data_IF_248631115039
#
_entry.id   IF_248631115039
#
_cell.length_a   1.000
_cell.length_b   1.000
_cell.length_c   1.000
_cell.angle_alpha   90.00
_cell.angle_beta   90.00
_cell.angle_gamma   90.00
#
_symmetry.space_group_name_H-M   'P 1'
#
loop_
_entity.id
_entity.type
_entity.pdbx_description
1 polymer ?
#
# COMPACT_ATOMS: atom_id res chain seq x y z
N UNK A 1 27.81 -6.69 -32.03
CA UNK A 1 27.04 -5.27 -32.68
C UNK A 1 28.52 -3.91 -32.72
N UNK A 2 28.42 -3.50 -33.89
CA UNK A 2 29.38 -3.01 -34.50
C UNK A 2 28.86 -1.27 -33.38
N UNK A 3 29.57 -0.66 -32.52
CA UNK A 3 29.21 0.82 -32.08
C UNK A 3 29.04 1.50 -33.06
N UNK A 4 28.22 2.89 -32.85
CA UNK A 4 28.00 3.97 -34.00
C UNK A 4 29.14 4.72 -34.39
N UNK A 5 29.87 4.64 -33.14
CA UNK A 5 31.43 5.87 -33.39
C UNK A 5 32.27 4.81 -33.83
N UNK A 6 32.29 3.43 -34.39
CA UNK A 6 33.30 3.21 -34.38
C UNK A 6 33.57 2.83 -35.91
N UNK A 7 35.09 2.83 -36.41
CA UNK A 7 35.62 3.62 -37.24
C UNK A 7 36.77 2.46 -37.59
N UNK A 8 36.96 1.71 -38.35
CA UNK A 8 38.24 0.84 -38.47
C UNK A 8 39.06 1.26 -38.10
N UNK A 9 40.44 0.48 -37.55
CA UNK A 9 41.06 1.59 -36.94
C UNK A 9 42.90 1.28 -37.85
N UNK A 10 43.30 2.28 -38.06
CA UNK A 10 44.35 2.18 -39.25
C UNK A 10 45.32 0.91 -38.73
N UNK A 11 46.18 0.54 -39.47
CA UNK A 11 47.37 -0.43 -39.06
C UNK A 11 46.72 -1.71 -38.82
N UNK A 12 45.30 -2.42 -37.97
CA UNK A 12 44.92 -3.53 -37.82
C UNK A 12 44.75 -4.59 -38.84
N UNK A 13 45.94 -5.31 -38.82
CA UNK A 13 45.83 -6.37 -40.21
C UNK A 13 44.36 -7.38 -39.98
N UNK A 14 43.70 -7.22 -39.44
CA UNK A 14 42.11 -7.63 -39.11
C UNK A 14 41.32 -7.10 -40.03
N UNK A 15 41.54 -6.35 -40.30
CA UNK A 15 41.10 -5.79 -41.34
C UNK A 15 41.66 -5.10 -43.12
N UNK A 16 41.07 -5.57 -43.89
CA UNK A 16 41.63 -4.86 -45.64
C UNK A 16 42.19 -3.83 -45.44
N UNK A 17 43.07 -3.20 -45.87
CA UNK A 17 43.82 -1.89 -45.41
C UNK A 17 42.79 -1.23 -46.46
N UNK A 18 41.94 -1.38 -47.36
CA UNK A 18 41.26 -0.28 -47.88
C UNK A 18 39.91 -0.13 -47.32
N UNK A 19 39.61 -0.64 -46.12
CA UNK A 19 39.10 -0.19 -45.16
C UNK A 19 39.20 0.79 -43.90
N UNK A 20 40.19 0.38 -43.68
CA UNK A 20 41.18 1.31 -42.55
C UNK A 20 40.54 2.82 -42.75
N UNK A 21 40.00 3.22 -41.55
CA UNK A 21 39.50 4.59 -41.14
C UNK A 21 38.12 4.85 -41.73
N UNK A 22 37.67 3.81 -42.18
CA UNK A 22 36.19 3.65 -42.56
C UNK A 22 34.65 3.60 -41.36
N UNK A 23 33.84 4.47 -41.74
CA UNK A 23 33.09 4.57 -40.61
C UNK A 23 32.22 3.72 -40.65
N UNK A 24 32.30 2.11 -40.53
CA UNK A 24 31.59 1.28 -40.39
C UNK A 24 30.00 1.43 -39.49
N UNK A 25 30.65 1.88 -38.15
CA UNK A 25 29.28 2.13 -37.37
C UNK A 25 27.91 2.71 -38.26
N UNK A 26 28.37 4.28 -38.70
CA UNK A 26 27.34 4.95 -39.09
C UNK A 26 27.25 4.56 -40.35
N UNK A 27 28.06 3.75 -41.38
CA UNK A 27 27.31 2.96 -42.77
C UNK A 27 26.30 1.96 -42.61
N UNK A 28 26.63 1.01 -41.33
CA UNK A 28 25.69 0.03 -41.22
C UNK A 28 24.20 1.01 -40.31
N UNK A 29 23.75 2.17 -40.08
CA UNK A 29 23.51 3.09 -39.34
C UNK A 29 22.38 3.37 -40.39
N UNK A 30 23.11 3.81 -41.81
CA UNK A 30 22.48 4.72 -42.56
C UNK A 30 21.85 3.05 -43.66
N UNK A 31 22.78 2.07 -43.68
CA UNK A 31 21.73 1.00 -44.34
C UNK A 31 20.30 0.98 -43.74
N UNK A 32 20.43 0.61 -42.13
CA UNK A 32 18.98 0.42 -41.42
C UNK A 32 18.12 1.69 -41.68
N UNK A 33 18.23 3.07 -42.20
CA UNK A 33 17.60 4.08 -42.47
C UNK A 33 16.93 4.14 -44.19
N UNK A 34 17.57 3.47 -44.92
CA UNK A 34 17.57 3.83 -46.25
C UNK A 34 16.61 2.37 -46.18
N UNK A 35 16.99 0.89 -45.94
CA UNK A 35 15.81 0.19 -45.72
C UNK A 35 14.37 0.60 -45.18
N UNK A 36 14.15 1.67 -43.99
CA UNK A 36 13.30 2.05 -43.30
C UNK A 36 12.69 2.70 -44.42
N UNK A 37 13.53 3.49 -45.21
CA UNK A 37 12.59 4.34 -46.29
C UNK A 37 12.40 3.83 -47.64
N UNK A 38 12.77 2.60 -47.72
CA UNK A 38 11.92 1.72 -48.68
C UNK A 38 13.03 2.36 -50.03
N UNK A 39 14.33 2.37 -49.70
CA UNK A 39 15.22 3.08 -51.00
C UNK A 39 15.57 1.64 -51.36
N UNK A 40 15.33 1.60 -52.58
CA UNK A 40 16.38 0.40 -53.05
C UNK A 40 17.78 0.37 -53.02
N UNK A 41 18.24 -0.60 -52.25
CA UNK A 41 20.00 -0.87 -52.31
C UNK A 41 20.66 -1.71 -53.46
N UNK A 42 22.03 -1.39 -53.34
CA UNK A 42 22.15 -1.64 -54.98
C UNK A 42 22.33 -3.57 -54.74
N UNK A 43 22.10 -4.73 -55.69
CA UNK A 43 21.74 -5.88 -55.18
C UNK A 43 22.47 -6.92 -54.82
N UNK A 44 23.75 -6.63 -55.16
CA UNK A 44 25.08 -6.85 -54.52
C UNK A 44 25.03 -6.68 -53.30
N UNK A 45 24.64 -5.58 -52.65
CA UNK A 45 24.73 -5.29 -51.56
C UNK A 45 23.58 -6.29 -50.49
N UNK A 46 22.33 -6.35 -51.34
CA UNK A 46 21.53 -6.71 -50.64
C UNK A 46 22.03 -8.53 -50.10
N UNK A 47 22.42 -9.30 -51.44
CA UNK A 47 23.02 -10.62 -51.28
C UNK A 47 23.92 -10.43 -49.88
N UNK A 48 25.18 -9.61 -49.84
CA UNK A 48 26.04 -9.91 -49.44
C UNK A 48 25.52 -9.50 -47.63
N UNK A 49 24.69 -8.54 -47.48
CA UNK A 49 24.49 -8.53 -46.16
C UNK A 49 23.30 -9.49 -45.83
N UNK A 50 22.33 -10.01 -46.37
CA UNK A 50 21.34 -11.38 -45.97
C UNK A 50 22.85 -12.72 -45.94
N UNK A 51 23.46 -12.84 -46.72
CA UNK A 51 24.49 -13.63 -46.09
C UNK A 51 25.09 -13.54 -44.94
N UNK A 52 25.32 -12.41 -44.42
CA UNK A 52 26.13 -12.23 -43.09
C UNK A 52 24.92 -12.40 -42.28
N UNK A 53 23.88 -12.21 -42.20
CA UNK A 53 22.38 -12.04 -41.41
C UNK A 53 22.80 -10.55 -40.75
N UNK A 54 22.48 -9.81 -41.50
CA UNK A 54 22.88 -8.48 -40.95
C UNK A 54 21.60 -7.86 -40.38
N UNK A 55 21.46 -7.50 -39.18
CA UNK A 55 21.02 -6.96 -38.32
C UNK A 55 20.27 -5.43 -38.50
N UNK A 56 19.01 -5.78 -39.61
CA UNK A 56 17.64 -4.86 -40.20
C UNK A 56 17.05 -4.30 -39.11
N UNK A 57 16.26 -4.93 -37.98
CA UNK A 57 15.95 -4.36 -36.85
C UNK A 57 16.96 -4.44 -35.48
N UNK A 58 17.06 -3.94 -35.11
CA UNK A 58 17.85 -3.76 -34.11
C UNK A 58 17.37 -3.94 -32.96
N UNK A 59 16.19 -3.47 -32.43
CA UNK A 59 15.57 -4.11 -32.01
C UNK A 59 15.20 -5.76 -31.49
N UNK A 60 14.50 -6.09 -32.34
CA UNK A 60 14.58 -7.44 -32.55
C UNK A 60 15.57 -8.42 -32.76
N UNK A 61 16.60 -8.30 -33.17
CA UNK A 61 17.98 -8.87 -32.99
C UNK A 61 18.46 -8.81 -31.35
N UNK A 62 17.97 -7.21 -30.40
CA UNK A 62 18.61 -7.49 -29.16
C UNK A 62 17.51 -8.27 -28.51
N UNK A 63 16.32 -8.44 -28.83
CA UNK A 63 15.43 -9.27 -28.23
C UNK A 63 15.71 -10.94 -28.51
N UNK A 64 15.85 -11.74 -29.88
CA UNK A 64 16.49 -12.24 -30.16
C UNK A 64 17.70 -13.17 -29.18
N UNK A 65 18.95 -12.65 -29.53
CA UNK A 65 20.19 -12.45 -29.14
C UNK A 65 20.36 -12.64 -27.40
N UNK A 66 19.65 -11.12 -27.31
CA UNK A 66 20.13 -10.99 -25.81
C UNK A 66 18.99 -11.28 -24.74
N UNK A 67 17.77 -10.91 -25.14
CA UNK A 67 16.96 -10.70 -23.91
C UNK A 67 16.38 -11.95 -23.68
N UNK A 68 15.40 -12.74 -24.62
CA UNK A 68 14.97 -14.15 -24.74
C UNK A 68 16.04 -15.13 -23.97
N UNK A 69 16.69 -15.26 -24.79
CA UNK A 69 18.00 -16.29 -23.85
C UNK A 69 18.06 -15.80 -22.61
N UNK A 70 18.57 -14.74 -21.98
CA UNK A 70 19.15 -14.33 -21.20
C UNK A 70 17.56 -14.46 -20.28
N UNK A 71 16.60 -14.26 -20.13
CA UNK A 71 15.19 -14.59 -19.48
C UNK A 71 14.96 -15.73 -19.54
N UNK A 72 15.35 -17.13 -20.64
CA UNK A 72 15.55 -18.26 -20.43
C UNK A 72 16.19 -18.53 -19.51
N UNK A 73 17.85 -18.18 -19.50
CA UNK A 73 18.64 -18.58 -18.99
C UNK A 73 18.59 -18.26 -17.21
N UNK A 74 17.98 -17.66 -17.10
CA UNK A 74 17.88 -16.83 -15.80
C UNK A 74 16.58 -18.20 -14.93
N UNK A 75 15.45 -18.17 -16.21
CA UNK A 75 14.49 -18.54 -15.28
C UNK A 75 15.23 -20.18 -14.97
N UNK A 76 16.18 -20.75 -16.17
CA UNK A 76 16.39 -22.25 -15.39
C UNK A 76 17.87 -21.93 -14.47
N UNK A 77 18.23 -21.10 -14.08
CA UNK A 77 19.33 -20.92 -13.24
C UNK A 77 18.39 -21.06 -11.72
N UNK A 78 17.40 -20.16 -11.23
CA UNK A 78 16.63 -19.49 -10.27
C UNK A 78 15.10 -20.24 -10.25
N UNK A 79 14.57 -20.89 -11.15
CA UNK A 79 13.43 -21.70 -11.56
C UNK A 79 12.15 -20.66 -11.12
N UNK A 80 12.58 -19.36 -11.74
CA UNK A 80 11.65 -18.14 -11.78
C UNK A 80 12.05 -16.79 -12.55
N UNK A 81 10.78 -16.08 -13.15
CA UNK A 81 11.42 -14.95 -13.98
C UNK A 81 11.30 -13.60 -13.35
N UNK A 82 11.43 -13.83 -12.16
CA UNK A 82 11.57 -12.52 -11.40
C UNK A 82 13.17 -12.08 -11.17
N UNK A 83 13.18 -11.46 -12.27
CA UNK A 83 14.69 -10.74 -12.33
C UNK A 83 14.82 -9.25 -11.72
N UNK A 84 15.31 -8.99 -10.70
CA UNK A 84 16.10 -7.95 -9.77
C UNK A 84 16.26 -6.81 -10.71
N UNK A 85 16.03 -5.45 -10.23
CA UNK A 85 16.06 -3.98 -11.11
C UNK A 85 17.58 -4.18 -11.70
N UNK A 86 18.32 -4.60 -10.58
CA UNK A 86 19.67 -4.14 -10.39
C UNK A 86 20.81 -5.30 -11.39
N UNK A 87 19.85 -6.73 -11.72
CA UNK A 87 20.47 -7.88 -12.05
C UNK A 87 20.96 -7.09 -13.19
N UNK A 88 22.80 -7.64 -13.37
CA UNK A 88 23.56 -8.30 -14.38
C UNK A 88 23.99 -9.33 -14.84
N UNK A 89 24.17 -9.85 -16.22
CA UNK A 89 24.42 -10.88 -16.64
C UNK A 89 25.61 -11.32 -15.84
N UNK A 90 26.65 -12.28 -15.06
CA UNK A 90 28.07 -12.16 -14.38
C UNK A 90 28.50 -12.56 -15.38
N UNK A 91 29.92 -11.83 -16.21
CA UNK A 91 30.76 -12.32 -16.67
C UNK A 91 32.14 -13.13 -16.70
N UNK A 92 31.57 -13.71 -15.33
CA UNK A 92 32.67 -14.82 -14.99
C UNK A 92 31.89 -16.20 -14.31
N UNK A 93 30.39 -16.16 -14.83
CA UNK A 93 30.12 -17.36 -14.45
C UNK A 93 29.77 -18.31 -16.12
N UNK A 94 30.43 -19.24 -16.37
CA UNK A 94 30.48 -19.81 -18.03
C UNK A 94 29.16 -20.61 -18.17
N UNK A 95 28.33 -20.61 -16.89
CA UNK A 95 26.91 -21.20 -17.25
C UNK A 95 25.84 -20.05 -18.27
N UNK A 96 26.40 -18.98 -17.80
CA UNK A 96 25.92 -18.09 -18.97
C UNK A 96 26.61 -18.03 -20.54
N UNK A 97 26.11 -17.72 -21.23
CA UNK A 97 26.45 -17.28 -22.73
C UNK A 97 27.42 -16.17 -22.54
N UNK A 98 28.48 -16.24 -23.24
CA UNK A 98 29.54 -15.30 -23.53
C UNK A 98 28.86 -13.43 -24.04
N UNK A 99 27.70 -13.94 -24.96
CA UNK A 99 27.62 -13.28 -25.87
C UNK A 99 26.01 -12.34 -24.96
N UNK A 100 25.99 -13.47 -23.54
CA UNK A 100 25.52 -12.34 -22.66
C UNK A 100 26.10 -11.50 -21.57
N UNK A 101 27.16 -11.81 -21.45
CA UNK A 101 28.12 -11.15 -20.07
C UNK A 101 27.55 -9.66 -20.18
N UNK A 102 27.56 -9.01 -18.82
CA UNK A 102 27.67 -7.48 -18.85
C UNK A 102 26.43 -7.68 -19.34
N UNK A 103 25.02 -7.58 -20.00
CA UNK A 103 24.04 -7.57 -20.13
C UNK A 103 23.24 -7.02 -18.96
N UNK A 104 22.54 -5.77 -19.29
CA UNK A 104 21.92 -5.80 -17.94
C UNK A 104 19.98 -5.86 -18.20
N UNK A 105 20.07 -6.84 -17.73
CA UNK A 105 18.58 -8.10 -17.68
C UNK A 105 17.97 -6.96 -17.05
N UNK A 106 18.21 -6.94 -15.62
CA UNK A 106 17.07 -5.91 -14.70
C UNK A 106 16.75 -5.01 -15.49
N UNK A 107 17.32 -4.09 -15.93
CA UNK A 107 17.23 -2.69 -16.18
C UNK A 107 16.19 -2.90 -17.43
N UNK A 108 16.32 -4.21 -18.42
CA UNK A 108 15.76 -4.09 -19.94
C UNK A 108 14.69 -4.42 -19.48
N UNK A 109 14.15 -5.37 -18.14
CA UNK A 109 13.48 -6.13 -17.65
C UNK A 109 12.20 -4.90 -17.10
N UNK A 110 13.14 -4.10 -16.32
CA UNK A 110 12.18 -2.46 -15.86
C UNK A 110 11.60 -2.09 -16.77
N UNK A 111 12.45 -1.58 -18.04
CA UNK A 111 11.84 -0.79 -19.27
C UNK A 111 11.22 -1.34 -19.89
N UNK A 112 10.80 -3.17 -20.18
CA UNK A 112 9.60 -3.90 -20.41
C UNK A 112 8.28 -3.53 -19.91
N UNK A 113 8.18 -3.48 -18.25
CA UNK A 113 7.24 -3.09 -17.30
C UNK A 113 6.82 -1.86 -17.18
N UNK A 114 7.60 -0.95 -17.57
CA UNK A 114 7.12 0.69 -16.99
C UNK A 114 7.21 1.95 -18.21
N UNK A 115 8.21 1.21 -19.68
CA UNK A 115 7.86 1.82 -21.00
C UNK A 115 7.26 1.33 -21.98
N UNK A 116 6.83 0.36 -21.80
CA UNK A 116 6.37 -0.88 -22.78
C UNK A 116 7.49 -1.39 -23.93
N UNK A 117 8.70 -0.90 -23.48
CA UNK A 117 9.70 -1.78 -24.37
C UNK A 117 9.39 -2.93 -25.07
N UNK A 118 9.66 -3.17 -26.54
CA UNK A 118 9.64 -4.71 -26.62
C UNK A 118 8.35 -5.04 -27.05
N UNK A 119 7.10 -4.16 -27.04
CA UNK A 119 5.96 -5.15 -26.54
C UNK A 119 5.67 -5.59 -27.89
N UNK A 120 5.98 -5.18 -29.28
CA UNK A 120 6.02 -6.00 -30.39
C UNK A 120 6.11 -7.62 -30.45
N UNK A 121 7.87 -7.39 -29.83
CA UNK A 121 8.35 -8.42 -29.69
C UNK A 121 7.37 -9.60 -28.95
N UNK A 122 7.61 -9.24 -27.32
CA UNK A 122 6.07 -9.75 -26.84
C UNK A 122 5.35 -10.43 -27.12
N UNK A 123 4.52 -9.85 -27.61
CA UNK A 123 3.13 -10.42 -28.23
C UNK A 123 3.80 -11.12 -29.45
N UNK A 124 4.98 -11.47 -30.09
CA UNK A 124 5.31 -12.39 -31.37
C UNK A 124 5.76 -13.41 -30.69
N UNK A 125 6.35 -13.21 -29.11
CA UNK A 125 7.59 -14.22 -28.46
C UNK A 125 6.38 -14.56 -27.34
N UNK A 126 4.71 -14.84 -27.14
CA UNK A 126 3.95 -14.74 -25.85
C UNK A 126 4.17 -16.79 -25.44
N UNK A 127 4.05 -17.37 -26.24
CA UNK A 127 4.24 -18.94 -25.90
C UNK A 127 5.29 -19.00 -25.40
N UNK A 128 6.93 -18.42 -25.44
CA UNK A 128 8.18 -18.40 -25.22
C UNK A 128 7.79 -18.00 -24.02
N UNK A 129 6.99 -17.34 -23.90
CA UNK A 129 7.41 -16.01 -22.51
C UNK A 129 6.35 -17.23 -21.46
N UNK A 130 5.18 -17.75 -21.89
CA UNK A 130 4.51 -18.40 -20.76
C UNK A 130 5.33 -19.69 -20.94
N UNK A 131 6.44 -19.97 -21.45
CA UNK A 131 6.95 -21.31 -21.13
C UNK A 131 7.61 -21.43 -20.06
N UNK A 132 8.24 -20.36 -19.68
CA UNK A 132 9.15 -19.49 -18.86
C UNK A 132 8.70 -18.77 -17.37
N UNK A 133 7.54 -19.28 -17.62
CA UNK A 133 6.41 -18.12 -16.64
C UNK A 133 6.65 -16.66 -16.22
N UNK A 134 7.13 -15.89 -17.64
CA UNK A 134 7.62 -14.40 -17.37
C UNK A 134 6.40 -13.96 -17.09
N UNK A 135 5.95 -13.10 -15.72
CA UNK A 135 4.77 -12.13 -15.95
C UNK A 135 5.26 -10.48 -16.90
N UNK A 136 4.73 -10.65 -17.33
CA UNK A 136 4.13 -9.00 -18.03
C UNK A 136 3.57 -8.59 -16.66
N UNK A 137 3.01 -9.11 -15.88
CA UNK A 137 2.39 -8.08 -14.55
C UNK A 137 3.62 -7.42 -13.47
N UNK A 138 3.36 -6.35 -13.32
CA UNK A 138 4.05 -5.35 -12.36
C UNK A 138 3.69 -6.64 -10.93
N UNK A 139 4.88 -6.63 -10.41
CA UNK A 139 5.38 -7.09 -9.40
C UNK A 139 4.53 -6.90 -8.06
N UNK A 140 3.86 -5.35 -7.93
CA UNK A 140 2.96 -4.70 -6.87
C UNK A 140 2.16 -5.17 -7.43
N UNK A 141 1.31 -4.97 -8.90
CA UNK A 141 0.13 -5.71 -9.69
C UNK A 141 -0.19 -7.17 -8.90
N UNK A 142 1.08 -8.15 -9.18
CA UNK A 142 1.07 -9.25 -8.59
C UNK A 142 0.80 -9.58 -7.27
N UNK A 143 1.70 -9.18 -6.49
CA UNK A 143 1.08 -8.82 -5.00
C UNK A 143 -0.36 -8.42 -4.83
N UNK A 144 -0.71 -7.13 -5.18
CA UNK A 144 -2.34 -7.12 -5.06
C UNK A 144 -3.53 -8.05 -5.01
N UNK A 145 -2.98 -8.85 -6.60
CA UNK A 145 -4.33 -9.88 -7.09
C UNK A 145 -3.95 -11.05 -6.64
N UNK A 146 -2.43 -11.69 -6.07
CA UNK A 146 -2.69 -12.81 -5.60
C UNK A 146 -2.61 -13.00 -4.12
N UNK A 147 -2.01 -12.10 -3.52
CA UNK A 147 -2.05 -12.25 -2.20
C UNK A 147 -3.04 -10.99 -1.41
N UNK A 148 -2.72 -9.59 -1.92
CA UNK A 148 -2.94 -9.00 -0.60
C UNK A 148 -4.81 -8.21 -0.68
N UNK A 149 -5.20 -8.57 -2.06
CA UNK A 149 -6.88 -8.61 -2.14
C UNK A 149 -7.29 -9.73 -1.82
N UNK A 150 -6.88 -11.22 -2.19
CA UNK A 150 -7.82 -12.41 -1.73
C UNK A 150 -7.30 -12.29 -0.20
N UNK A 151 -6.50 -11.55 0.33
CA UNK A 151 -6.05 -12.21 1.97
C UNK A 151 -6.99 -11.33 2.82
N UNK A 152 -7.63 -10.08 2.22
CA UNK A 152 -8.89 -8.93 2.35
C UNK A 152 -9.91 -9.22 2.69
N UNK A 153 -10.30 -10.38 1.57
CA UNK A 153 -11.83 -10.73 0.83
C UNK A 153 -11.78 -12.36 2.32
N UNK A 154 -10.83 -12.91 2.45
CA UNK A 154 -10.57 -13.90 3.45
C UNK A 154 -11.03 -13.19 5.03
N UNK A 155 -10.03 -12.20 5.44
CA UNK A 155 -10.31 -11.37 6.35
C UNK A 155 -11.25 -10.91 7.04
N UNK A 156 -12.14 -10.39 6.02
CA UNK A 156 -13.39 -9.92 5.94
C UNK A 156 -14.60 -11.07 6.48
N UNK A 157 -14.19 -12.22 5.63
CA UNK A 157 -15.26 -13.43 5.61
C UNK A 157 -15.00 -14.22 7.45
N UNK A 158 -13.60 -13.94 7.73
CA UNK A 158 -13.49 -14.57 9.19
C UNK A 158 -13.87 -13.82 10.36
N UNK A 159 -13.50 -12.30 9.93
CA UNK A 159 -13.56 -11.61 10.93
C UNK A 159 -14.93 -10.53 10.80
N UNK A 160 -15.91 -10.90 9.95
CA UNK A 160 -16.85 -9.88 9.47
C UNK A 160 -16.61 -8.00 9.32
N UNK A 161 -15.40 -7.68 9.54
CA UNK A 161 -14.66 -6.29 9.27
C UNK A 161 -13.24 -6.29 8.90
N UNK A 162 -13.53 -5.15 7.99
CA UNK A 162 -11.71 -5.01 7.35
C UNK A 162 -10.69 -4.38 8.36
N UNK A 163 -11.47 -4.39 9.49
CA UNK A 163 -9.93 -3.35 10.47
C UNK A 163 -8.82 -4.62 11.10
N UNK A 164 -7.79 -4.57 10.00
CA UNK A 164 -6.79 -5.43 10.01
C UNK A 164 -5.98 -4.82 11.22
N UNK A 165 -5.26 -5.35 12.53
CA UNK A 165 -4.35 -5.29 13.26
C UNK A 165 -3.24 -5.05 12.83
N UNK A 166 -2.39 -4.30 12.87
CA UNK A 166 -0.76 -4.17 12.41
C UNK A 166 -0.37 -5.18 13.03
N UNK A 167 0.01 -6.01 13.85
CA UNK A 167 0.21 -6.85 14.02
C UNK A 167 -0.16 -8.15 13.57
N UNK A 168 -1.35 -8.07 12.63
CA UNK A 168 -2.18 -9.87 12.24
C UNK A 168 -0.82 -10.26 11.33
N UNK A 169 -0.93 -11.37 11.11
CA UNK A 169 0.02 -11.95 9.90
C UNK A 169 -0.96 -13.49 9.68
N UNK A 170 -1.48 -13.72 8.32
CA UNK A 170 -2.34 -14.84 8.14
C UNK A 170 -1.54 -15.73 8.42
N UNK A 171 -2.76 -16.64 8.95
CA UNK A 171 -2.58 -17.60 9.54
C UNK A 171 -2.12 -18.65 8.46
N UNK A 172 -1.11 -19.85 9.03
CA UNK A 172 -1.31 -21.04 7.91
C UNK A 172 -2.25 -21.82 8.18
N UNK A 173 -3.46 -22.05 7.64
CA UNK A 173 -4.58 -22.12 7.96
C UNK A 173 -5.47 -22.56 6.66
N UNK A 174 -6.65 -23.64 6.24
CA UNK A 174 -6.59 -24.01 5.11
C UNK A 174 -8.25 -22.85 4.76
N UNK A 175 -8.42 -21.86 6.11
CA UNK A 175 -9.29 -21.26 5.50
C UNK A 175 -8.65 -20.19 4.69
N UNK A 176 -7.32 -20.10 4.68
CA UNK A 176 -6.46 -18.86 4.03
C UNK A 176 -6.39 -19.67 2.46
N UNK A 177 -6.26 -18.64 1.43
CA UNK A 177 -5.74 -18.92 0.48
C UNK A 177 -3.72 -19.35 0.48
N UNK A 178 -3.37 -20.42 0.10
CA UNK A 178 -2.20 -20.79 0.02
C UNK A 178 -1.24 -19.61 0.14
N UNK A 179 -1.44 -18.97 -1.28
CA UNK A 179 -0.59 -17.73 -1.48
C UNK A 179 -0.51 -16.58 -0.55
N UNK A 180 -1.82 -16.74 0.57
CA UNK A 180 -1.48 -15.35 1.37
C UNK A 180 -1.14 -15.39 3.01
N UNK A 181 -0.64 -16.92 3.07
CA UNK A 181 -0.41 -17.73 4.36
C UNK A 181 1.52 -16.80 4.42
N UNK A 182 1.57 -16.69 5.65
CA UNK A 182 2.80 -15.71 6.33
C UNK A 182 2.56 -14.07 5.76
N UNK A 183 1.93 -13.79 4.59
CA UNK A 183 1.41 -12.31 4.58
C UNK A 183 1.46 -11.52 5.72
N UNK A 184 2.31 -10.60 6.13
CA UNK A 184 1.75 -9.54 7.56
C UNK A 184 0.99 -8.41 7.05
N UNK A 185 -0.41 -9.24 6.39
CA UNK A 185 -1.57 -8.08 6.19
C UNK A 185 -1.95 -7.07 7.07
N UNK A 186 -1.34 -7.10 8.26
CA UNK A 186 -1.88 -5.75 9.01
C UNK A 186 -0.66 -4.89 9.16
N UNK A 187 0.76 -5.53 8.59
CA UNK A 187 1.45 -3.67 8.39
C UNK A 187 1.34 -3.23 6.73
N UNK A 188 0.94 -4.42 6.16
CA UNK A 188 0.56 -4.03 4.73
C UNK A 188 -0.87 -3.37 4.88
N UNK A 189 -1.46 -3.49 5.17
CA UNK A 189 -3.18 -2.43 5.08
C UNK A 189 -2.64 -0.73 5.67
N UNK A 190 -1.65 -1.01 7.11
CA UNK A 190 -0.94 0.11 7.47
C UNK A 190 -0.51 1.00 7.22
N UNK A 191 0.31 0.15 5.90
CA UNK A 191 1.10 0.92 5.20
C UNK A 191 0.07 1.32 3.68
N UNK A 192 -0.91 1.10 3.31
CA UNK A 192 -1.50 1.40 2.53
C UNK A 192 -2.27 2.46 2.72
N UNK A 193 -2.66 2.44 4.15
CA UNK A 193 -3.19 3.51 4.82
C UNK A 193 -2.45 4.82 5.30
N UNK A 194 -1.49 4.35 5.83
CA UNK A 194 -0.52 5.83 5.82
C UNK A 194 0.34 6.63 4.81
N UNK A 195 0.68 5.30 4.01
CA UNK A 195 2.19 6.07 3.12
C UNK A 195 1.69 5.71 1.78
N UNK A 196 0.23 5.45 1.17
CA UNK A 196 -0.16 5.13 -0.17
C UNK A 196 0.54 3.73 -1.17
N UNK A 197 0.64 3.28 -0.27
CA UNK A 197 1.37 2.21 -0.86
C UNK A 197 0.34 1.17 -1.72
N UNK A 198 0.39 0.85 -2.77
CA UNK A 198 -0.64 -0.01 -3.46
C UNK A 198 -1.92 1.33 -4.07
N UNK A 199 -1.51 2.20 -4.00
CA UNK A 199 -2.85 3.44 -4.17
C UNK A 199 -3.15 3.72 -5.44
N UNK A 200 -2.62 3.01 -6.48
CA UNK A 200 -2.47 2.60 -8.28
C UNK A 200 -3.46 1.48 -8.23
N UNK A 201 -3.30 0.50 -7.18
CA UNK A 201 -3.67 -0.71 -7.33
C UNK A 201 -5.15 -0.76 -6.58
N UNK A 202 -5.23 0.16 -5.72
CA UNK A 202 -6.69 0.58 -4.61
C UNK A 202 -7.94 1.32 -5.66
N UNK A 203 -6.99 2.66 -6.51
CA UNK A 203 -7.98 3.33 -7.38
C UNK A 203 -8.60 2.34 -8.43
N UNK A 204 -7.54 1.43 -9.19
CA UNK A 204 -8.01 -0.02 -10.31
C UNK A 204 -9.14 -0.12 -9.35
N UNK A 205 -9.23 -1.06 -8.26
CA UNK A 205 -9.79 -1.84 -7.57
C UNK A 205 -10.80 -1.35 -6.72
N UNK A 206 -10.91 0.09 -6.80
CA UNK A 206 -12.21 0.79 -5.72
C UNK A 206 -13.35 0.07 -5.08
N UNK A 207 -14.17 -0.31 -6.39
CA UNK A 207 -15.90 -1.17 -6.14
C UNK A 207 -15.09 -2.33 -5.60
N UNK A 208 -13.94 -3.17 -5.72
CA UNK A 208 -14.09 -4.26 -4.99
C UNK A 208 -13.99 -4.16 -3.60
N UNK A 209 -12.94 -3.27 -3.36
CA UNK A 209 -12.39 -2.33 -1.82
C UNK A 209 -13.91 -1.84 -1.08
N UNK A 210 -15.16 -1.41 -1.80
CA UNK A 210 -16.05 -0.81 -1.35
C UNK A 210 -17.60 -1.88 -1.02
N UNK A 211 -17.24 -3.30 -2.15
CA UNK A 211 -17.61 -4.26 -1.64
C UNK A 211 -17.38 -4.61 -0.43
N UNK A 212 -16.04 -5.30 0.23
CA UNK A 212 -15.44 -5.96 0.75
C UNK A 212 -16.02 -5.03 1.92
N UNK A 213 -16.16 -3.45 2.02
CA UNK A 213 -16.31 -2.63 3.40
C UNK A 213 -14.89 -2.45 4.12
N UNK A 214 -14.20 -2.38 3.13
CA UNK A 214 -12.51 -2.26 3.13
C UNK A 214 -12.71 -0.21 3.91
N UNK A 215 -12.14 -0.17 5.55
CA UNK A 215 -12.16 0.85 6.05
C UNK A 215 -10.93 1.63 5.47
N UNK A 216 -10.67 2.71 5.10
CA UNK A 216 -9.48 3.66 4.96
C UNK A 216 -8.90 4.55 5.93
N UNK A 217 -10.09 4.88 7.29
CA UNK A 217 -9.51 5.89 7.83
C UNK A 217 -10.42 4.87 9.25
N UNK A 218 -10.06 4.13 10.04
CA UNK A 218 -11.06 3.77 10.64
C UNK A 218 -11.17 4.51 12.26
N UNK A 219 -10.21 5.63 12.34
CA UNK A 219 -10.41 6.34 13.54
C UNK A 219 -11.72 7.23 13.07
N UNK A 220 -12.08 7.43 11.44
CA UNK A 220 -13.29 8.51 10.99
C UNK A 220 -14.34 7.63 10.88
N UNK A 221 -14.35 6.11 10.52
CA UNK A 221 -15.46 5.37 10.47
C UNK A 221 -15.99 5.54 11.67
N UNK A 222 -14.85 5.28 13.02
CA UNK A 222 -15.28 5.06 14.22
C UNK A 222 -16.16 6.40 14.69
N UNK A 223 -15.52 7.26 14.31
CA UNK A 223 -16.12 8.87 14.79
C UNK A 223 -17.38 9.05 13.99
N UNK A 224 -17.78 9.15 12.45
CA UNK A 224 -18.69 8.99 11.67
C UNK A 224 -19.93 8.20 11.90
N UNK A 225 -19.84 7.10 11.97
CA UNK A 225 -20.36 6.07 12.45
C UNK A 225 -20.99 5.37 13.99
N UNK A 226 -20.13 5.49 14.57
CA UNK A 226 -20.32 4.96 15.79
C UNK A 226 -20.37 6.32 16.74
N UNK A 227 -19.36 7.45 17.17
CA UNK A 227 -19.10 7.91 17.92
C UNK A 227 -20.59 8.94 17.72
N UNK A 228 -20.43 9.55 16.67
CA UNK A 228 -21.38 10.90 16.21
C UNK A 228 -22.89 10.42 16.55
N UNK A 229 -23.56 9.25 15.69
CA UNK A 229 -24.61 8.95 16.28
C UNK A 229 -25.32 8.44 17.83
N UNK A 230 -23.93 7.68 18.70
CA UNK A 230 -24.31 7.51 19.62
C UNK A 230 -24.61 9.06 20.63
N UNK A 231 -23.76 9.92 20.11
CA UNK A 231 -23.73 11.59 21.00
C UNK A 231 -24.99 12.02 20.53
N UNK A 232 -26.00 11.79 18.67
CA UNK A 232 -26.92 12.53 18.83
C UNK A 232 -28.24 11.96 19.35
N UNK A 233 -28.27 10.16 20.01
CA UNK A 233 -29.22 9.98 20.24
C UNK A 233 -29.23 9.85 21.69
N UNK A 234 -27.60 10.22 22.40
CA UNK A 234 -27.82 10.66 24.11
C UNK A 234 -28.54 12.49 23.86
N UNK A 235 -27.88 13.07 22.79
CA UNK A 235 -28.16 14.29 23.35
C UNK A 235 -29.64 14.62 22.88
N UNK A 236 -30.68 13.58 22.31
CA UNK A 236 -31.90 13.60 22.60
C UNK A 236 -32.57 12.82 23.36
N UNK A 237 -32.19 11.91 24.11
CA UNK A 237 -32.51 11.65 25.41
C UNK A 237 -32.65 12.34 25.90
N UNK A 238 -31.63 12.80 26.92
CA UNK A 238 -31.44 13.57 27.84
C UNK A 238 -31.17 15.07 27.81
N UNK A 239 -31.32 15.67 26.67
CA UNK A 239 -31.70 17.26 26.70
C UNK A 239 -30.26 17.67 27.02
N UNK A 240 -29.04 17.16 27.04
CA UNK A 240 -27.74 17.29 27.71
C UNK A 240 -26.71 16.86 26.70
N UNK A 241 -25.67 17.98 26.53
CA UNK A 241 -24.50 18.03 25.70
C UNK A 241 -23.05 17.51 26.79
N UNK A 242 -23.64 17.21 28.38
CA UNK A 242 -22.90 16.90 28.67
C UNK A 242 -22.90 15.34 28.95
N UNK A 243 -21.79 14.47 28.70
CA UNK A 243 -21.79 12.78 28.72
C UNK A 243 -20.99 12.44 30.19
N UNK A 244 -21.62 11.89 31.02
CA UNK A 244 -21.06 11.52 32.49
C UNK A 244 -20.20 10.06 31.88
N UNK A 245 -18.92 10.27 32.36
CA UNK A 245 -17.74 9.05 32.40
C UNK A 245 -18.18 7.80 32.52
N UNK A 246 -19.04 7.60 33.56
CA UNK A 246 -19.62 6.04 33.32
C UNK A 246 -20.37 5.48 32.50
N UNK A 247 -21.38 6.69 31.41
CA UNK A 247 -22.05 6.37 30.99
C UNK A 247 -21.48 5.26 29.78
N UNK A 248 -21.95 4.15 29.83
CA UNK A 248 -22.16 3.06 28.61
C UNK A 248 -23.73 2.99 28.06
N UNK A 249 -23.69 3.17 26.67
CA UNK A 249 -24.60 2.84 25.42
C UNK A 249 -25.57 1.54 25.80
N UNK A 250 -26.87 1.67 26.19
CA UNK A 250 -27.74 0.70 26.97
C UNK A 250 -27.87 -0.31 25.21
N UNK A 251 -28.29 -1.50 25.46
CA UNK A 251 -28.41 -2.45 24.53
C UNK A 251 -29.89 -2.16 24.34
N UNK A 252 -30.37 -1.18 24.29
CA UNK A 252 -32.11 -0.86 23.82
C UNK A 252 -32.01 0.23 23.20
N UNK A 253 -32.83 -0.16 22.18
CA UNK A 253 -33.85 1.21 21.24
C UNK A 253 -33.70 2.60 22.22
N UNK A 254 -33.53 3.78 21.48
CA UNK A 254 -33.58 3.77 19.93
C UNK A 254 -31.65 3.84 19.51
N UNK A 255 -30.86 3.35 20.32
CA UNK A 255 -29.48 3.07 20.15
C UNK A 255 -29.60 2.21 18.91
N UNK A 256 -28.33 2.64 17.69
CA UNK A 256 -28.44 1.89 17.09
C UNK A 256 -27.40 0.45 17.60
N UNK A 257 -27.77 -0.55 16.58
CA UNK A 257 -26.80 -1.65 17.30
C UNK A 257 -25.50 -1.50 17.44
N UNK A 258 -24.92 -1.25 16.32
CA UNK A 258 -23.10 -0.86 16.39
C UNK A 258 -22.83 0.14 17.29
N UNK A 259 -23.41 0.75 18.40
CA UNK A 259 -23.25 1.74 19.14
C UNK A 259 -23.60 1.00 20.62
N UNK A 260 -24.25 0.11 20.62
CA UNK A 260 -24.46 -0.60 22.00
C UNK A 260 -23.20 -0.84 22.93
N UNK A 261 -23.33 -0.88 23.96
CA UNK A 261 -21.94 -1.37 24.82
C UNK A 261 -20.87 -0.25 24.48
N UNK A 262 -20.72 0.96 23.74
CA UNK A 262 -19.81 1.70 23.82
C UNK A 262 -19.98 2.29 25.08
N UNK A 263 -18.73 2.43 25.79
CA UNK A 263 -18.21 3.38 27.10
C UNK A 263 -17.99 4.84 26.54
N UNK A 264 -19.14 5.09 26.20
CA UNK A 264 -19.37 6.63 25.58
C UNK A 264 -19.03 8.05 26.33
N UNK A 265 -19.07 7.79 27.61
CA UNK A 265 -18.37 8.43 28.45
C UNK A 265 -16.89 8.65 28.54
N UNK A 266 -16.45 7.71 28.54
CA UNK A 266 -14.76 7.66 28.33
C UNK A 266 -14.30 8.51 27.33
N UNK A 267 -15.01 7.97 26.01
CA UNK A 267 -14.72 8.51 25.05
C UNK A 267 -14.98 10.16 24.85
N UNK A 268 -15.76 10.35 25.45
CA UNK A 268 -15.79 11.76 25.92
C UNK A 268 -14.85 12.53 26.75
N UNK A 269 -14.60 12.18 27.36
CA UNK A 269 -13.43 12.73 28.57
C UNK A 269 -12.22 12.62 27.79
N UNK A 270 -11.93 11.63 27.37
CA UNK A 270 -10.68 11.39 26.43
C UNK A 270 -10.34 12.74 25.58
N UNK A 271 -11.89 12.84 24.06
CA UNK A 271 -12.28 14.07 23.34
C UNK A 271 -11.58 15.13 24.27
N UNK A 272 -11.94 15.66 25.40
CA UNK A 272 -11.88 16.66 26.17
C UNK A 272 -10.28 16.71 26.98
N UNK A 273 -9.90 15.82 27.40
CA UNK A 273 -8.64 15.76 28.14
C UNK A 273 -7.52 15.65 27.76
N UNK A 274 -7.47 14.57 26.43
CA UNK A 274 -6.09 14.53 25.37
C UNK A 274 -5.98 14.85 23.98
N UNK A 275 -7.23 15.69 23.86
CA UNK A 275 -7.60 15.83 22.57
C UNK A 275 -7.56 14.89 21.78
N UNK A 276 -8.21 13.54 22.25
CA UNK A 276 -8.31 12.70 21.26
C UNK A 276 -9.19 13.13 19.62
N UNK A 277 -9.60 12.68 18.53
CA UNK A 277 -10.73 13.16 17.60
C UNK A 277 -10.55 14.66 17.43
N UNK A 278 -9.53 15.42 17.97
CA UNK A 278 -9.48 16.93 17.52
C UNK A 278 -10.05 17.37 16.12
N UNK A 279 -9.01 16.69 15.27
CA UNK A 279 -9.40 16.69 13.69
C UNK A 279 -11.11 16.56 13.41
N UNK A 280 -11.40 15.90 14.11
CA UNK A 280 -13.30 15.47 13.56
C UNK A 280 -14.19 16.09 14.44
N UNK A 281 -13.66 16.61 15.44
CA UNK A 281 -14.61 17.72 16.39
C UNK A 281 -14.34 18.76 15.67
N UNK A 282 -13.15 19.11 14.78
CA UNK A 282 -13.29 20.67 14.41
C UNK A 282 -13.58 20.40 12.67
N UNK A 283 -14.07 19.16 12.18
CA UNK A 283 -14.73 19.07 11.08
C UNK A 283 -16.32 19.20 11.00
N UNK A 284 -16.81 18.48 12.13
CA UNK A 284 -17.94 18.81 12.75
C UNK A 284 -18.86 19.25 13.32
N UNK A 285 -18.43 19.80 13.93
CA UNK A 285 -18.16 21.56 14.82
C UNK A 285 -19.43 21.87 14.55
N UNK A 286 -20.08 22.41 13.89
CA UNK A 286 -21.51 22.87 13.84
C UNK A 286 -22.37 21.47 14.05
N UNK A 287 -22.54 20.41 13.92
CA UNK A 287 -23.28 19.37 14.33
C UNK A 287 -23.09 18.93 15.47
N UNK A 288 -22.16 19.21 16.60
CA UNK A 288 -21.87 19.21 17.72
C UNK A 288 -22.31 20.58 18.76
N UNK A 289 -21.95 21.75 17.77
CA UNK A 289 -22.63 22.79 18.69
C UNK A 289 -24.08 22.77 18.35
N UNK A 290 -25.20 22.07 17.50
CA UNK A 290 -26.39 22.03 17.35
C UNK A 290 -26.95 20.72 18.53
N UNK A 291 -26.26 19.88 19.20
CA UNK A 291 -26.52 19.22 20.04
C UNK A 291 -26.22 19.75 21.23
N UNK A 292 -25.76 20.70 21.52
CA UNK A 292 -25.19 21.94 22.43
C UNK A 292 -24.24 20.64 22.87
N UNK A 293 -23.31 19.79 22.61
CA UNK A 293 -21.87 19.72 22.71
C UNK A 293 -20.70 20.52 22.95
N UNK A 294 -20.13 20.71 23.71
CA UNK A 294 -19.02 21.81 24.39
C UNK A 294 -17.81 20.68 24.73
N UNK A 295 -17.04 20.59 24.28
CA UNK A 295 -15.55 19.74 24.85
C UNK A 295 -15.17 20.90 25.53
N UNK A 296 -14.68 22.47 25.14
CA UNK A 296 -14.37 23.03 25.98
C UNK A 296 -14.83 23.88 27.30
N UNK A 297 -16.35 23.75 27.52
CA UNK A 297 -16.98 24.46 27.94
C UNK A 297 -16.62 24.04 29.93
N UNK A 298 -16.02 24.39 30.95
CA UNK A 298 -15.79 23.83 32.02
C UNK A 298 -17.30 23.21 32.81
N UNK A 299 -16.63 22.23 33.57
CA UNK A 299 -17.87 21.61 34.24
C UNK A 299 -18.68 22.34 34.90
N UNK A 300 -19.69 22.36 34.62
CA UNK A 300 -20.46 22.93 36.04
C UNK A 300 -21.81 21.91 36.14
N UNK A 301 -22.01 21.40 37.24
CA UNK A 301 -22.64 20.46 37.90
C UNK A 301 -24.55 20.69 37.76
N UNK A 302 -25.02 19.84 36.87
CA UNK A 302 -26.11 19.89 36.36
C UNK A 302 -26.97 19.85 37.18
N UNK A 303 -27.39 21.59 37.79
CA UNK A 303 -28.92 21.08 38.64
C UNK A 303 -30.00 20.16 38.03
N UNK A 304 -30.35 18.72 39.10
CA UNK A 304 -30.75 18.36 38.21
C UNK A 304 -32.68 18.59 38.43
N UNK A 305 -32.85 19.94 37.43
CA UNK A 305 -34.49 19.79 37.37
C UNK A 305 -35.07 19.17 36.66
N UNK A 306 -35.19 17.98 37.07
CA UNK A 306 -36.50 16.68 36.28
C UNK A 306 -37.68 17.40 35.95
N UNK A 307 -38.07 18.24 35.31
CA UNK A 307 -39.31 18.66 34.48
C UNK A 307 -39.99 17.38 34.48
N UNK A 308 -40.61 16.93 35.38
CA UNK A 308 -41.90 15.99 35.61
C UNK A 308 -42.64 15.93 34.44
N UNK A 309 -42.55 15.65 33.19
CA UNK A 309 -44.22 15.55 32.49
C UNK A 309 -43.94 14.04 31.25
N UNK A 310 -44.76 13.00 31.88
CA UNK A 310 -45.04 12.03 31.06
C UNK A 310 -44.46 10.64 30.99
N UNK A 311 -45.54 10.16 32.60
CA UNK A 311 -45.09 8.39 32.91
C UNK A 311 -44.77 7.26 32.07
N UNK A 312 -43.77 7.28 31.36
CA UNK A 312 -43.99 5.62 31.65
C UNK A 312 -42.80 4.74 32.84
N UNK A 313 -43.70 4.19 33.48
CA UNK A 313 -43.24 3.65 34.73
C UNK A 313 -42.12 2.17 34.27
N UNK A 314 -40.82 2.39 35.38
CA UNK A 314 -39.86 1.11 35.75
C UNK A 314 -39.42 1.23 36.84
N UNK A 315 -40.21 0.12 37.95
CA UNK A 315 -40.16 0.77 39.50
C UNK A 315 -38.73 1.29 39.76
N UNK A 316 -39.20 1.82 41.29
CA UNK A 316 -38.01 1.90 42.69
C UNK A 316 -36.58 1.76 42.55
N UNK A 317 -35.59 2.20 42.31
CA UNK A 317 -34.31 2.44 43.22
C UNK A 317 -34.23 3.76 44.30
N UNK A 318 -34.83 3.69 45.65
CA UNK A 318 -34.70 4.83 46.38
C UNK A 318 -33.25 5.01 46.53
N UNK A 319 -32.53 6.00 46.23
CA UNK A 319 -31.17 6.54 47.47
C UNK A 319 -31.59 6.70 48.36
N UNK A 320 -30.57 6.59 49.37
CA UNK A 320 -29.92 7.08 50.46
C UNK A 320 -30.20 5.48 51.65
N UNK A 321 -29.57 5.07 52.11
CA UNK A 321 -28.61 5.04 53.47
C UNK A 321 -27.65 4.81 53.79
N UNK A 322 -26.55 5.49 54.60
CA UNK A 322 -25.67 5.70 54.55
C UNK A 322 -24.76 4.45 55.28
N UNK A 323 -23.96 3.88 55.54
CA UNK A 323 -22.34 3.26 55.84
C UNK A 323 -22.50 1.86 55.78
N UNK A 324 -20.84 1.63 55.84
CA UNK A 324 -20.55 0.70 56.51
C UNK A 324 -20.23 -0.65 56.70
N UNK A 325 -19.39 -1.40 56.18
CA UNK A 325 -18.58 -2.50 56.57
C UNK A 325 -19.20 -3.78 55.99
N UNK A 326 -17.60 -4.66 55.94
CA UNK A 326 -17.07 -5.57 55.75
C UNK A 326 -17.85 -6.83 56.33
N UNK A 327 -17.60 -7.92 55.59
CA UNK A 327 -18.03 -9.35 56.34
C UNK A 327 -18.44 -10.67 55.41
N UNK A 328 -17.52 -11.59 54.70
CA UNK A 328 -17.84 -13.04 54.91
C UNK A 328 -19.38 -13.12 54.82
N UNK A 329 -19.90 -14.29 53.78
CA UNK A 329 -18.57 -15.55 53.11
C UNK A 329 -19.86 -16.31 52.07
N UNK A 330 -19.18 -17.03 51.31
CA UNK A 330 -19.21 -18.55 51.14
C UNK A 330 -20.81 -18.99 50.68
N UNK A 331 -21.31 -19.65 49.94
CA UNK A 331 -20.80 -20.64 49.13
C UNK A 331 -21.58 -20.84 48.01
N UNK A 332 -20.73 -21.48 47.00
CA UNK A 332 -21.00 -22.69 46.20
C UNK A 332 -21.52 -22.40 44.82
N UNK A 333 -21.40 -22.29 43.57
CA UNK A 333 -20.98 -23.29 42.51
C UNK A 333 -21.87 -24.36 42.24
N UNK A 334 -21.79 -25.20 41.15
CA UNK A 334 -21.10 -25.34 39.56
C UNK A 334 -21.15 -25.67 38.50
N UNK A 335 -20.74 -25.04 37.35
CA UNK A 335 -20.24 -25.95 36.20
C UNK A 335 -21.07 -25.08 34.77
N UNK A 336 -21.13 -25.30 33.35
CA UNK A 336 -18.86 -25.41 32.84
C UNK A 336 -18.69 -23.98 32.39
N UNK A 337 -16.96 -24.31 32.53
CA UNK A 337 -16.02 -24.03 31.53
C UNK A 337 -16.16 -24.44 30.40
N UNK A 338 -15.60 -23.33 29.62
CA UNK A 338 -14.88 -23.79 28.48
C UNK A 338 -15.06 -22.65 27.52
N UNK A 339 -14.10 -22.23 27.28
CA UNK A 339 -13.53 -21.04 26.14
C UNK A 339 -12.94 -19.87 26.72
N UNK A 340 -11.99 -19.47 27.31
CA UNK A 340 -11.13 -18.18 27.20
C UNK A 340 -10.34 -18.53 28.00
N UNK A 341 -9.31 -19.67 27.69
CA UNK A 341 -7.84 -20.16 28.12
C UNK A 341 -6.74 -19.28 26.86
N UNK A 342 -6.95 -18.40 26.74
CA UNK A 342 -5.48 -17.64 26.22
C UNK A 342 -4.70 -16.30 26.31
N UNK A 343 -4.97 -16.14 27.88
CA UNK A 343 -4.50 -14.55 28.40
C UNK A 343 -3.70 -15.04 29.30
N UNK A 344 -3.30 -15.83 29.62
CA UNK A 344 -2.01 -16.18 30.94
C UNK A 344 -1.19 -16.63 30.26
N UNK A 345 0.18 -15.72 29.29
CA UNK A 345 1.53 -15.74 29.46
C UNK A 345 1.74 -14.19 29.40
N UNK A 346 3.31 -13.74 29.93
CA UNK A 346 4.20 -12.79 29.78
C UNK A 346 3.96 -11.37 30.82
N UNK A 347 3.69 -11.86 32.53
CA UNK A 347 4.35 -10.71 33.24
C UNK A 347 5.47 -11.56 34.01
N UNK A 348 6.32 -11.23 33.18
CA UNK A 348 7.69 -11.25 34.21
C UNK A 348 9.14 -10.94 33.35
N UNK A 349 9.30 -9.58 33.84
CA UNK A 349 10.80 -8.93 32.82
C UNK A 349 10.26 -7.46 32.92
N UNK A 350 11.09 -6.68 34.34
CA UNK A 350 11.35 -5.33 34.43
C UNK A 350 12.70 -5.04 33.61
N UNK A 351 12.35 -4.01 32.36
CA UNK A 351 13.48 -3.33 32.27
C UNK A 351 12.73 -2.10 31.62
N UNK A 352 13.55 -1.07 32.41
CA UNK A 352 12.74 0.38 32.29
C UNK A 352 13.31 0.77 30.89
N UNK A 353 12.06 1.10 30.20
CA UNK A 353 12.23 2.22 29.09
C UNK A 353 12.50 3.61 29.97
N UNK A 354 13.31 4.26 29.59
CA UNK A 354 14.04 5.80 29.16
C UNK A 354 12.78 6.33 28.49
N UNK A 355 13.09 8.04 28.72
CA UNK A 355 12.28 8.46 27.92
C UNK A 355 12.12 8.79 26.18
N UNK A 356 11.28 8.43 25.49
CA UNK A 356 11.73 8.63 24.11
C UNK A 356 9.38 9.40 23.57
N UNK A 357 10.01 10.54 23.87
CA UNK A 357 9.12 10.70 23.03
C UNK A 357 8.31 11.27 21.49
N UNK A 358 6.85 10.60 21.83
CA UNK A 358 6.58 10.10 20.30
C UNK A 358 5.74 11.44 19.51
N UNK A 359 6.58 12.78 19.42
CA UNK A 359 6.16 13.51 18.84
C UNK A 359 6.42 13.41 17.25
N UNK A 360 5.68 13.22 16.59
CA UNK A 360 5.58 13.36 14.69
C UNK A 360 5.30 12.13 14.28
N UNK A 361 3.64 12.47 14.16
CA UNK A 361 2.23 11.59 13.00
C UNK A 361 1.74 12.74 12.74
N UNK A 362 1.81 13.30 11.60
CA UNK A 362 0.72 13.74 10.60
C UNK A 362 0.59 15.65 10.75
N UNK A 363 0.97 15.99 10.22
CA UNK A 363 1.14 17.61 9.37
C UNK A 363 1.79 17.81 8.10
N UNK A 364 1.54 17.15 7.19
CA UNK A 364 2.32 17.68 5.65
C UNK A 364 1.03 17.65 4.58
N UNK A 365 0.27 17.94 4.16
CA UNK A 365 -0.93 18.34 2.56
C UNK A 365 -0.97 19.94 2.81
N UNK A 366 -0.66 20.47 1.53
CA UNK A 366 -0.91 21.57 0.71
C UNK A 366 -0.41 22.69 1.40
N UNK A 367 0.84 23.50 0.19
CA UNK A 367 0.93 24.54 -0.14
C UNK A 367 2.42 24.59 -0.99
N UNK A 368 2.49 25.16 -2.39
CA UNK A 368 1.75 25.76 -2.98
C UNK A 368 2.72 25.84 -4.76
N UNK A 369 1.82 25.89 -5.58
CA UNK A 369 2.58 25.99 -7.03
C UNK A 369 1.81 26.78 -7.62
N UNK A 370 2.67 28.09 -7.41
CA UNK A 370 1.77 29.48 -7.88
C UNK A 370 3.31 30.42 -7.93
N UNK A 371 3.89 30.78 -9.12
CA UNK A 371 4.50 31.82 -9.35
C UNK A 371 5.57 31.60 -10.99
N UNK A 372 5.16 32.42 -12.24
CA UNK A 372 5.73 32.34 -12.86
C UNK A 372 7.01 33.64 -12.74
N UNK A 373 7.68 33.97 -13.95
CA UNK A 373 8.90 34.63 -14.10
C UNK A 373 8.89 36.03 -13.96
N UNK A 374 10.30 36.83 -13.36
CA UNK A 374 11.04 38.15 -14.23
C UNK A 374 11.13 39.49 -13.01
N UNK A 375 11.74 39.95 -13.32
CA UNK A 375 12.66 39.98 -13.69
C UNK A 375 14.24 41.03 -13.41
N UNK A 376 15.53 41.13 -13.83
CA UNK A 376 16.84 40.75 -13.33
C UNK A 376 16.92 42.08 -12.56
N UNK A 377 18.38 42.36 -12.38
CA UNK A 377 19.53 43.71 -12.35
C UNK A 377 20.40 43.11 -11.74
N UNK A 378 21.66 43.69 -12.48
CA UNK A 378 23.11 44.09 -12.22
C UNK A 378 24.15 43.15 -11.08
N UNK A 379 25.25 43.31 -11.86
CA UNK A 379 26.50 42.96 -11.13
C UNK A 379 27.14 43.55 -10.36
N UNK A 380 27.38 43.55 -9.37
CA UNK A 380 29.06 43.95 -9.93
C UNK A 380 30.48 43.14 -9.64
N UNK A 381 31.54 43.47 -10.54
CA UNK A 381 32.90 43.21 -10.51
C UNK A 381 33.74 42.82 -9.26
N UNK A 382 34.04 41.76 -8.74
CA UNK A 382 36.00 42.85 -8.53
C UNK A 382 37.24 41.23 -8.23
N UNK A 383 37.84 40.81 -9.14
CA UNK A 383 38.92 40.20 -8.75
C UNK A 383 39.06 38.71 -9.03
#
# INVERSE_FOLDING_TARGET
MVPLKFVIPYGDPKYPAEAWGYPLGMHCKNLRVLKQQGKELPFFALNDLEALDFPWDMRQHKWEVLVLPSLQKYHELHGHSDVPGSFVVPSDDERWPKVLWGFRLGQTIMSMKYADTYKAQREASEKELEKIQFSTLRWRERMWDSKIFPALVAFKREFGHCNVNFNFVVPNAPKWPKPTRGLRLGATVANMRCRGNYEDMAERDKDKLKEIGFVWNPEDDRWSYIIMPALEVYCSLFNTGWVPVDFVVPDEEPWPEITRGLRLGNIFMKVRHTGAYSSYVERDGDRLGALGIDFKAPYEPISMSIKTQGRLKLGELKSDDFCTSKKRAKEKSPVPEDHYAFLRFFARGRLKLGELKSDDFCTSKKRAKENGPCPGQAVPEDI
#
